data_IF_810028967026
#
_entry.id   IF_810028967026
#
_cell.length_a   1.000
_cell.length_b   1.000
_cell.length_c   1.000
_cell.angle_alpha   90.00
_cell.angle_beta   90.00
_cell.angle_gamma   90.00
#
_symmetry.space_group_name_H-M   'P 1'
#
loop_
_entity.id
_entity.type
_entity.pdbx_description
1 polymer ?
#
# COMPACT_ATOMS: atom_id res chain seq x y z
N UNK A 1 9.66 78.31 -33.96
CA UNK A 1 9.34 76.90 -34.15
C UNK A 1 9.05 76.42 -32.53
N UNK A 2 8.13 76.37 -32.04
CA UNK A 2 7.78 75.17 -30.68
C UNK A 2 7.75 74.05 -31.06
N UNK A 3 9.00 72.87 -30.44
CA UNK A 3 9.06 71.45 -30.74
C UNK A 3 8.27 70.81 -29.67
N UNK A 4 7.06 70.41 -29.89
CA UNK A 4 6.31 69.20 -28.55
C UNK A 4 6.82 67.83 -28.81
N UNK A 5 7.22 67.97 -27.48
CA UNK A 5 8.08 66.66 -27.44
C UNK A 5 6.67 65.64 -26.56
N UNK A 6 6.52 64.52 -27.23
CA UNK A 6 5.31 63.44 -27.22
C UNK A 6 5.79 62.15 -26.07
N UNK A 7 5.91 62.74 -24.91
CA UNK A 7 6.27 61.56 -23.80
C UNK A 7 4.91 60.39 -23.97
N UNK A 8 5.36 59.37 -24.50
CA UNK A 8 4.60 57.84 -24.66
C UNK A 8 4.55 57.56 -23.01
N UNK A 9 4.03 57.30 -21.82
CA UNK A 9 3.71 56.62 -21.15
C UNK A 9 2.80 55.28 -21.27
N UNK A 10 3.97 54.44 -21.22
CA UNK A 10 3.93 52.96 -21.61
C UNK A 10 3.67 52.23 -20.20
N UNK A 11 1.72 51.99 -19.73
CA UNK A 11 1.77 51.33 -18.82
C UNK A 11 1.83 49.63 -19.32
N UNK A 12 2.90 49.36 -18.04
CA UNK A 12 3.38 48.32 -17.81
C UNK A 12 2.09 47.68 -17.24
N UNK A 13 1.24 46.58 -17.23
CA UNK A 13 0.44 46.31 -16.76
C UNK A 13 0.92 45.17 -16.57
N UNK A 14 1.59 44.77 -14.89
CA UNK A 14 2.16 43.10 -14.69
C UNK A 14 0.95 42.58 -14.83
N UNK A 15 1.09 41.51 -15.75
CA UNK A 15 0.30 40.09 -15.73
C UNK A 15 0.75 39.43 -14.95
N UNK A 16 0.21 39.47 -14.04
CA UNK A 16 0.37 38.74 -13.23
C UNK A 16 -0.25 37.12 -13.02
N UNK A 17 1.11 36.26 -13.94
CA UNK A 17 0.93 34.87 -13.79
C UNK A 17 0.57 34.06 -12.38
N UNK A 18 -0.85 33.91 -12.21
CA UNK A 18 -0.88 33.36 -11.59
C UNK A 18 -0.51 31.65 -11.65
N UNK A 19 0.82 31.43 -11.21
CA UNK A 19 0.97 30.29 -11.52
C UNK A 19 -0.30 29.12 -10.36
N UNK A 20 -0.91 28.23 -11.34
CA UNK A 20 -1.65 27.57 -10.55
C UNK A 20 -0.80 27.00 -9.30
N UNK A 21 -1.48 26.46 -8.22
CA UNK A 21 -0.47 25.62 -7.32
C UNK A 21 -0.19 24.37 -7.69
N UNK A 22 0.44 23.54 -7.22
CA UNK A 22 0.53 21.79 -7.96
C UNK A 22 0.63 21.18 -6.57
N UNK A 23 0.61 20.04 -6.30
CA UNK A 23 0.43 19.06 -5.33
C UNK A 23 0.96 17.67 -5.98
N UNK A 24 1.90 16.87 -5.30
CA UNK A 24 2.64 16.21 -5.82
C UNK A 24 2.36 14.93 -4.59
N UNK A 25 1.29 14.24 -4.90
CA UNK A 25 0.78 12.50 -4.13
C UNK A 25 1.75 11.48 -4.33
N UNK A 26 2.30 10.55 -3.98
CA UNK A 26 2.53 9.47 -4.20
C UNK A 26 1.98 8.31 -3.18
N UNK A 27 1.02 7.72 -3.60
CA UNK A 27 0.04 6.43 -2.90
C UNK A 27 0.55 5.11 -3.45
N UNK A 28 -0.65 4.23 -2.95
CA UNK A 28 -0.72 3.20 -3.71
C UNK A 28 -1.24 3.04 -4.57
N UNK A 29 -1.14 1.61 -5.37
CA UNK A 29 -2.26 1.86 -6.31
C UNK A 29 -3.14 1.14 -6.31
N UNK A 30 -4.36 1.68 -6.52
CA UNK A 30 -5.62 1.15 -6.56
C UNK A 30 -6.47 1.64 -5.01
N UNK A 31 -5.84 2.28 -4.47
CA UNK A 31 -6.39 2.85 -3.35
C UNK A 31 -6.26 4.40 -3.22
N UNK A 32 -7.47 4.82 -3.94
CA UNK A 32 -8.32 6.04 -4.36
C UNK A 32 -9.57 5.72 -5.14
N UNK A 33 -10.46 6.40 -4.91
CA UNK A 33 -11.62 6.54 -5.48
C UNK A 33 -11.58 7.69 -6.91
N UNK A 34 -11.97 6.83 -8.24
CA UNK A 34 -11.65 7.40 -9.38
C UNK A 34 -12.00 8.98 -9.19
N UNK A 35 -12.58 9.25 -8.99
CA UNK A 35 -13.13 10.98 -9.02
C UNK A 35 -12.67 11.76 -7.53
N UNK A 36 -11.66 11.45 -6.84
CA UNK A 36 -11.05 11.87 -5.84
C UNK A 36 -10.37 13.54 -6.11
N UNK A 37 -9.60 12.86 -7.15
CA UNK A 37 -8.02 13.93 -8.27
C UNK A 37 -9.14 15.23 -8.63
N UNK A 38 -10.41 14.74 -9.64
CA UNK A 38 -10.83 15.22 -10.16
C UNK A 38 -12.02 16.20 -9.28
N UNK A 39 -12.41 16.02 -8.61
CA UNK A 39 -13.32 16.40 -7.66
C UNK A 39 -12.83 17.78 -6.93
N UNK A 40 -10.99 17.39 -6.28
CA UNK A 40 -10.23 18.13 -5.10
C UNK A 40 -9.67 19.54 -6.60
N UNK A 41 -9.39 19.01 -7.38
CA UNK A 41 -8.66 19.91 -8.23
C UNK A 41 -9.96 21.41 -8.77
N UNK A 42 -10.99 20.42 -8.97
CA UNK A 42 -12.24 21.19 -8.99
C UNK A 42 -12.91 22.16 -8.07
N UNK A 43 -12.34 22.02 -7.04
CA UNK A 43 -12.86 22.23 -5.82
C UNK A 43 -11.87 23.27 -5.21
N UNK A 44 -10.51 23.27 -5.38
CA UNK A 44 -9.37 24.13 -4.61
C UNK A 44 -8.79 25.06 -6.00
N UNK A 45 -8.57 24.03 -7.25
CA UNK A 45 -8.30 25.13 -8.39
C UNK A 45 -6.18 24.47 -8.05
N UNK A 46 -6.05 23.86 -7.20
CA UNK A 46 -4.68 23.03 -7.44
C UNK A 46 -4.57 21.98 -8.50
N UNK A 47 -3.77 21.83 -9.11
CA UNK A 47 -3.44 20.98 -10.03
C UNK A 47 -2.80 19.68 -9.20
N UNK A 48 -2.60 18.56 -9.34
CA UNK A 48 -2.81 17.26 -8.56
C UNK A 48 -1.58 16.45 -9.76
N UNK A 49 -0.41 16.30 -9.07
CA UNK A 49 0.87 15.23 -9.61
C UNK A 49 0.10 14.04 -9.12
N UNK A 50 -0.62 12.66 -9.43
CA UNK A 50 -0.88 11.64 -9.00
C UNK A 50 0.03 10.35 -9.40
N UNK A 51 1.14 9.74 -8.67
CA UNK A 51 1.85 8.74 -8.72
C UNK A 51 1.98 8.00 -7.65
N UNK A 52 2.01 6.45 -8.21
CA UNK A 52 1.54 5.68 -7.63
C UNK A 52 2.54 4.39 -7.52
N UNK A 53 2.73 3.61 -6.16
CA UNK A 53 3.86 2.59 -5.79
C UNK A 53 2.98 1.40 -5.71
N UNK A 54 3.53 0.05 -5.64
CA UNK A 54 3.55 -0.87 -5.40
C UNK A 54 3.75 -2.19 -3.96
N UNK A 55 4.65 -0.99 -3.39
CA UNK A 55 5.49 -1.73 -2.36
C UNK A 55 6.11 -0.85 -0.88
N UNK A 56 6.49 -0.56 0.13
CA UNK A 56 6.94 -0.02 1.10
C UNK A 56 8.41 0.51 0.84
N UNK A 57 9.19 -0.62 0.47
CA UNK A 57 10.38 -0.55 0.21
C UNK A 57 10.58 0.31 -1.31
N UNK A 58 9.77 0.34 -1.82
CA UNK A 58 10.38 1.30 -3.32
C UNK A 58 10.02 2.83 -2.82
N UNK A 59 8.59 3.02 -2.26
CA UNK A 59 8.50 4.45 -1.40
C UNK A 59 9.75 4.75 -0.43
N UNK A 60 10.43 3.98 0.33
CA UNK A 60 11.46 3.91 1.14
C UNK A 60 12.68 4.12 0.24
N UNK A 61 12.74 3.61 -0.49
CA UNK A 61 14.11 3.84 -1.39
C UNK A 61 14.25 5.01 -1.96
N UNK A 62 12.72 5.30 -2.58
CA UNK A 62 12.55 7.06 -3.47
C UNK A 62 12.75 7.86 -2.04
N UNK A 63 12.36 7.90 -1.34
CA UNK A 63 12.19 9.05 0.26
C UNK A 63 13.88 9.29 0.53
N UNK A 64 14.31 8.19 1.02
CA UNK A 64 15.80 8.22 1.15
C UNK A 64 16.62 8.81 0.56
N UNK A 65 16.27 8.98 -0.59
CA UNK A 65 17.03 9.79 -1.80
C UNK A 65 17.43 10.86 -1.65
N UNK A 66 16.15 11.82 -0.87
CA UNK A 66 16.28 13.16 -0.28
C UNK A 66 15.67 14.13 -0.97
N UNK A 67 14.88 15.15 -1.15
CA UNK A 67 13.98 15.57 -2.02
C UNK A 67 13.30 14.72 -3.35
N UNK A 68 12.72 13.77 -2.60
CA UNK A 68 11.72 13.01 -3.58
C UNK A 68 10.87 14.02 -4.27
N UNK A 69 10.12 15.04 -4.30
CA UNK A 69 9.73 16.00 -5.36
C UNK A 69 8.13 16.13 -4.73
N UNK A 70 8.00 15.15 -3.74
CA UNK A 70 6.56 14.39 -3.11
C UNK A 70 6.27 15.63 -2.10
N UNK A 71 4.65 15.97 -1.82
CA UNK A 71 4.40 16.78 -0.64
C UNK A 71 3.56 15.61 0.15
N UNK A 72 2.83 14.83 -0.40
CA UNK A 72 2.20 13.96 0.68
C UNK A 72 2.32 12.47 0.09
N UNK A 73 3.25 11.79 0.76
CA UNK A 73 3.20 10.19 0.93
C UNK A 73 2.38 9.55 1.90
N UNK A 74 2.09 7.89 1.06
CA UNK A 74 1.30 7.05 2.06
C UNK A 74 2.14 5.93 2.45
N UNK A 75 3.00 5.90 3.44
CA UNK A 75 3.80 4.52 3.84
C UNK A 75 3.01 4.03 5.10
N UNK A 76 3.19 2.39 4.89
CA UNK A 76 2.54 1.81 6.14
C UNK A 76 3.45 2.09 7.64
N UNK A 77 2.72 1.86 8.77
CA UNK A 77 2.45 2.45 9.53
C UNK A 77 3.89 2.25 10.06
N UNK A 78 4.17 0.76 9.97
CA UNK A 78 6.26 0.47 10.72
C UNK A 78 7.51 1.30 9.94
N UNK A 79 7.03 1.51 8.74
CA UNK A 79 7.69 2.41 7.82
C UNK A 79 8.07 3.52 7.84
N UNK A 80 6.41 4.37 8.55
CA UNK A 80 6.51 5.57 8.91
C UNK A 80 7.52 5.99 10.22
N UNK A 81 7.51 4.81 11.01
CA UNK A 81 7.92 5.44 12.19
C UNK A 81 9.49 5.07 12.31
N UNK A 82 10.31 4.40 11.07
CA UNK A 82 11.95 4.41 10.85
C UNK A 82 11.99 5.86 9.56
N UNK A 83 10.91 6.06 8.81
CA UNK A 83 11.24 7.29 8.21
C UNK A 83 11.01 8.53 9.28
N UNK A 84 10.08 8.79 10.28
CA UNK A 84 10.10 9.46 11.27
C UNK A 84 11.69 9.42 12.29
N UNK A 85 12.24 8.79 12.18
CA UNK A 85 13.33 8.54 13.39
C UNK A 85 14.78 9.11 12.41
N UNK A 86 14.33 8.88 10.73
CA UNK A 86 15.23 9.37 10.14
C UNK A 86 15.33 10.89 9.34
N UNK A 87 14.01 11.72 9.68
CA UNK A 87 13.48 13.11 9.49
C UNK A 87 13.49 13.03 8.28
N UNK A 88 12.56 12.53 7.95
CA UNK A 88 12.22 12.69 5.92
C UNK A 88 10.71 13.51 6.43
N UNK A 89 10.21 13.54 7.69
CA UNK A 89 8.81 14.34 7.39
C UNK A 89 8.78 15.54 8.23
N UNK A 90 7.92 16.24 7.90
CA UNK A 90 7.66 17.46 8.82
C UNK A 90 6.79 17.17 9.78
N UNK A 91 6.15 17.60 10.96
CA UNK A 91 5.46 18.09 11.37
C UNK A 91 4.23 18.71 10.99
N UNK A 92 3.12 18.01 11.40
CA UNK A 92 1.48 18.94 11.03
C UNK A 92 1.33 19.85 11.43
N UNK A 93 0.88 20.46 11.26
CA UNK A 93 -0.19 21.49 12.07
C UNK A 93 -1.75 21.43 12.03
N UNK A 94 -1.62 20.63 13.32
CA UNK A 94 -3.57 20.13 13.10
C UNK A 94 -4.29 21.24 13.52
N UNK A 95 -3.81 22.31 13.30
CA UNK A 95 -5.12 23.46 13.43
C UNK A 95 -5.51 23.88 12.26
N UNK A 96 -4.94 23.69 11.04
CA UNK A 96 -5.42 23.45 10.04
C UNK A 96 -6.07 22.42 9.23
N UNK A 97 -5.98 21.19 9.95
CA UNK A 97 -6.75 20.08 9.39
C UNK A 97 -8.14 19.79 10.11
N UNK A 98 -9.07 20.53 10.07
CA UNK A 98 -10.47 20.96 10.55
C UNK A 98 -10.86 18.62 10.45
N UNK A 99 -10.79 18.13 9.90
CA UNK A 99 -11.74 17.16 9.20
C UNK A 99 -11.21 16.14 9.79
N UNK A 100 -9.87 16.12 11.10
CA UNK A 100 -9.67 14.68 12.35
C UNK A 100 -10.05 14.18 13.25
N UNK A 101 -11.10 15.00 13.22
CA UNK A 101 -12.57 14.38 14.19
C UNK A 101 -13.34 13.23 13.61
N UNK A 102 -12.90 13.21 12.15
CA UNK A 102 -13.58 12.31 11.75
C UNK A 102 -13.09 11.14 11.89
N UNK A 103 -11.86 10.82 11.89
CA UNK A 103 -11.07 10.04 12.13
C UNK A 103 -11.39 8.79 13.10
N UNK A 104 -11.61 7.27 12.94
CA UNK A 104 -11.88 6.65 13.98
C UNK A 104 -11.14 6.23 15.19
N UNK A 105 -11.76 6.20 16.50
CA UNK A 105 -10.83 6.65 17.61
C UNK A 105 -9.94 5.34 17.92
N UNK A 106 -10.46 4.20 17.41
CA UNK A 106 -9.72 3.03 17.54
C UNK A 106 -8.68 2.57 16.59
N UNK A 107 -9.16 3.09 15.24
CA UNK A 107 -7.50 2.81 14.38
C UNK A 107 -6.83 4.30 14.76
N UNK A 108 -7.41 5.13 15.42
CA UNK A 108 -6.10 6.08 15.66
C UNK A 108 -5.14 5.37 16.81
N UNK A 109 -5.83 4.69 18.05
CA UNK A 109 -5.00 4.05 18.78
C UNK A 109 -3.63 3.33 18.36
N UNK A 110 -4.07 2.47 17.15
CA UNK A 110 -3.36 1.53 16.86
C UNK A 110 -2.22 2.15 15.71
N UNK A 111 -2.39 3.46 15.29
CA UNK A 111 -1.54 4.01 14.47
C UNK A 111 -0.41 4.70 15.15
N UNK A 112 -1.33 5.45 16.97
CA UNK A 112 -0.09 5.89 18.02
C UNK A 112 1.02 5.47 18.12
N UNK A 113 1.60 3.68 17.89
CA UNK A 113 2.46 2.76 18.16
C UNK A 113 3.32 3.16 17.09
N UNK A 114 3.00 4.18 16.36
CA UNK A 114 3.94 4.20 14.72
C UNK A 114 4.29 5.72 15.10
N UNK A 115 3.27 6.48 15.46
CA UNK A 115 3.73 8.37 15.44
C UNK A 115 2.63 8.95 16.65
N UNK A 116 3.35 8.41 17.49
CA UNK A 116 2.73 9.07 19.10
C UNK A 116 2.11 10.41 18.81
N UNK A 117 0.91 10.38 19.28
CA UNK A 117 -0.05 11.56 19.45
C UNK A 117 -0.14 11.90 17.57
N UNK A 118 0.21 11.14 16.48
CA UNK A 118 -0.68 11.84 15.07
C UNK A 118 0.53 12.83 14.86
N UNK A 119 1.97 13.24 15.02
CA UNK A 119 2.59 14.63 14.91
C UNK A 119 3.01 14.82 13.60
N UNK A 120 3.21 13.52 12.69
CA UNK A 120 3.41 13.64 11.30
C UNK A 120 2.96 12.78 10.10
N UNK A 121 1.62 12.38 10.48
CA UNK A 121 0.79 12.00 9.51
C UNK A 121 -0.70 11.88 10.00
N UNK A 122 -1.89 11.42 8.97
CA UNK A 122 -3.14 11.80 9.53
C UNK A 122 -3.43 9.82 8.73
N UNK A 123 -4.18 9.54 9.65
CA UNK A 123 -4.49 8.01 9.48
C UNK A 123 -5.49 8.01 7.83
N UNK A 124 -4.67 7.24 6.93
CA UNK A 124 -5.50 7.10 5.77
C UNK A 124 -6.64 5.62 5.26
N UNK A 125 -5.79 4.69 5.49
CA UNK A 125 -6.49 3.16 5.15
C UNK A 125 -5.87 2.76 6.48
N UNK A 126 -6.65 1.15 6.78
CA UNK A 126 -5.89 0.18 7.09
C UNK A 126 -6.64 -1.21 6.40
N UNK A 127 -5.86 -2.29 6.33
CA UNK A 127 -6.07 -3.42 6.04
C UNK A 127 -5.21 -4.50 6.77
N UNK A 128 -5.71 -5.80 6.44
CA UNK A 128 -4.62 -7.32 6.52
C UNK A 128 -4.61 -7.93 5.68
N UNK A 129 -3.32 -8.53 5.98
CA UNK A 129 -2.66 -9.22 5.22
C UNK A 129 -3.08 -10.77 5.17
N UNK A 130 -3.37 -11.43 4.16
CA UNK A 130 -4.42 -12.70 3.99
C UNK A 130 -4.11 -13.71 3.26
N UNK A 131 -5.04 -14.56 2.71
CA UNK A 131 -5.12 -15.27 1.53
C UNK A 131 -6.08 -14.82 0.76
N UNK A 132 -5.74 -14.71 -0.06
CA UNK A 132 -7.22 -14.58 -1.54
C UNK A 132 -7.10 -16.03 -2.09
N UNK A 133 -7.91 -16.16 -2.31
CA UNK A 133 -8.38 -17.44 -3.07
C UNK A 133 -9.74 -17.67 -4.17
N UNK A 134 -9.60 -18.40 -4.97
CA UNK A 134 -10.44 -18.83 -5.69
C UNK A 134 -11.23 -20.30 -5.29
N UNK A 135 -12.54 -20.31 -4.51
CA UNK A 135 -13.34 -20.97 -3.66
C UNK A 135 -13.42 -22.38 -4.45
N UNK A 136 -13.71 -22.53 -5.75
CA UNK A 136 -13.76 -23.93 -6.94
C UNK A 136 -12.55 -24.52 -6.60
N UNK A 137 -11.30 -24.01 -6.60
CA UNK A 137 -10.07 -24.25 -6.93
C UNK A 137 -9.35 -24.99 -5.11
N UNK A 138 -10.06 -24.76 -4.35
CA UNK A 138 -9.94 -24.94 -2.51
C UNK A 138 -10.72 -26.00 -2.32
N UNK A 139 -11.83 -25.66 -2.75
CA UNK A 139 -12.83 -27.11 -2.33
C UNK A 139 -12.87 -28.03 -3.14
N UNK A 140 -12.15 -28.03 -4.66
CA UNK A 140 -11.65 -29.33 -5.44
C UNK A 140 -10.23 -30.00 -4.49
N UNK A 141 -9.49 -29.16 -4.06
CA UNK A 141 -8.44 -29.56 -3.34
C UNK A 141 -8.23 -30.01 -1.91
N UNK A 142 -9.04 -29.65 -1.73
CA UNK A 142 -9.38 -29.67 0.50
C UNK A 142 -8.38 -28.37 1.15
N UNK A 143 -8.08 -27.32 0.70
CA UNK A 143 -7.05 -26.52 1.36
C UNK A 143 -8.11 -26.02 2.76
N UNK A 144 -7.07 -25.64 4.00
CA UNK A 144 -7.86 -25.05 5.29
C UNK A 144 -7.44 -23.46 4.80
N UNK A 145 -7.80 -22.55 4.42
CA UNK A 145 -8.02 -21.12 4.44
C UNK A 145 -7.88 -20.14 5.81
N UNK A 146 -8.33 -20.96 6.57
CA UNK A 146 -8.02 -20.41 8.29
C UNK A 146 -6.35 -20.69 8.78
N UNK A 147 -5.43 -21.32 7.85
CA UNK A 147 -4.55 -21.53 8.10
C UNK A 147 -3.40 -21.49 7.00
N UNK A 148 -2.22 -20.62 7.70
CA UNK A 148 -1.19 -20.05 6.88
C UNK A 148 -0.50 -21.55 6.49
N UNK A 149 -0.52 -22.63 7.10
CA UNK A 149 -0.60 -23.56 6.83
C UNK A 149 -0.31 -24.22 5.03
N UNK A 150 -1.93 -23.60 4.51
CA UNK A 150 -2.09 -23.98 3.74
C UNK A 150 -0.85 -23.39 2.48
N UNK A 151 -0.52 -21.81 3.15
CA UNK A 151 0.77 -21.82 1.94
C UNK A 151 2.29 -22.02 2.63
N UNK A 152 2.42 -21.99 3.63
CA UNK A 152 3.94 -22.11 4.54
C UNK A 152 4.39 -23.50 4.67
N UNK A 153 3.61 -24.88 4.28
CA UNK A 153 3.29 -26.18 4.22
C UNK A 153 4.07 -26.92 3.01
N UNK A 154 5.02 -26.75 2.40
CA UNK A 154 5.36 -27.58 0.99
C UNK A 154 4.10 -28.86 0.86
N UNK A 155 3.73 -29.60 1.42
CA UNK A 155 2.91 -30.51 1.15
C UNK A 155 1.56 -30.06 0.92
N UNK A 156 1.04 -29.14 1.26
CA UNK A 156 -0.22 -28.19 1.05
C UNK A 156 0.07 -27.49 0.12
N UNK A 157 1.07 -26.05 0.07
CA UNK A 157 0.92 -25.62 -1.01
C UNK A 157 0.82 -26.16 -2.65
N UNK A 158 2.07 -27.22 -2.74
CA UNK A 158 2.25 -28.01 -3.78
C UNK A 158 1.14 -28.75 -4.60
N UNK A 159 -0.48 -28.70 -3.86
CA UNK A 159 -1.54 -28.88 -4.62
C UNK A 159 -2.06 -27.74 -5.50
N UNK A 160 -1.53 -26.84 -4.71
CA UNK A 160 -2.12 -25.53 -5.83
C UNK A 160 -1.01 -25.26 -7.16
N UNK A 161 0.04 -25.78 -7.37
CA UNK A 161 1.05 -25.20 -7.68
C UNK A 161 0.99 -25.17 -9.86
N UNK A 162 0.28 -26.33 -9.78
CA UNK A 162 -0.85 -26.08 -11.40
C UNK A 162 -1.69 -24.68 -12.01
N UNK A 163 -2.06 -24.82 -11.06
CA UNK A 163 -2.95 -23.38 -11.21
C UNK A 163 -2.86 -22.32 -10.58
N UNK A 164 -1.61 -22.20 -10.06
CA UNK A 164 -0.88 -21.17 -9.90
C UNK A 164 -1.22 -20.47 -8.01
N UNK A 165 -0.12 -20.36 -7.62
CA UNK A 165 0.28 -19.43 -6.28
C UNK A 165 0.85 -18.23 -6.62
N UNK A 166 0.55 -16.47 -6.06
CA UNK A 166 1.00 -15.37 -6.26
C UNK A 166 1.54 -15.52 -4.80
N UNK A 167 2.64 -14.47 -4.68
CA UNK A 167 3.01 -13.76 -3.08
C UNK A 167 3.17 -12.29 -3.30
N UNK A 168 3.47 -11.40 -2.74
CA UNK A 168 3.47 -10.20 -2.56
C UNK A 168 4.90 -10.07 -2.77
N UNK A 169 5.32 -8.83 -3.25
CA UNK A 169 6.73 -8.47 -3.53
C UNK A 169 7.31 -7.66 -2.58
N UNK A 170 7.09 -8.10 -1.60
CA UNK A 170 6.47 -7.24 0.10
C UNK A 170 8.08 -8.18 0.77
N UNK A 171 9.13 -8.44 0.82
CA UNK A 171 9.51 -8.76 1.49
C UNK A 171 9.67 -8.57 3.30
N UNK A 172 9.42 -7.55 3.64
CA UNK A 172 9.26 -7.19 5.03
C UNK A 172 8.03 -8.00 5.71
N UNK A 173 6.57 -7.84 5.12
CA UNK A 173 5.82 -7.99 5.21
C UNK A 173 5.75 -9.95 5.06
N UNK A 174 6.07 -10.38 4.19
CA UNK A 174 6.32 -11.22 3.98
C UNK A 174 7.04 -12.40 5.25
N UNK A 175 8.08 -11.85 5.62
CA UNK A 175 9.07 -12.22 6.40
C UNK A 175 8.19 -12.22 8.07
N UNK A 176 7.66 -11.35 8.09
CA UNK A 176 6.57 -10.90 9.37
C UNK A 176 5.62 -12.13 9.95
N UNK A 177 4.45 -12.55 8.45
CA UNK A 177 3.91 -13.23 8.41
C UNK A 177 4.55 -14.94 8.62
N UNK A 178 5.70 -15.04 8.08
CA UNK A 178 6.95 -16.46 8.06
C UNK A 178 6.96 -16.50 9.21
N UNK A 179 7.56 -15.36 10.00
CA UNK A 179 7.47 -15.45 11.97
C UNK A 179 6.81 -15.95 12.83
N UNK A 180 5.74 -15.60 12.20
CA UNK A 180 4.19 -15.52 13.16
C UNK A 180 3.78 -16.97 13.04
N UNK A 181 3.51 -17.28 11.91
CA UNK A 181 3.09 -18.85 11.59
C UNK A 181 4.34 -20.23 12.08
N UNK A 182 5.40 -19.13 12.19
CA UNK A 182 6.89 -20.28 13.70
C UNK A 182 6.43 -20.08 14.76
N UNK A 183 5.26 -19.16 15.26
CA UNK A 183 5.11 -18.86 16.71
C UNK A 183 6.09 -17.99 17.64
N UNK A 184 7.11 -16.89 16.64
CA UNK A 184 7.77 -15.77 16.86
C UNK A 184 6.78 -14.52 16.69
N UNK A 185 7.62 -13.25 17.62
CA UNK A 185 7.29 -12.24 17.16
C UNK A 185 7.56 -11.80 15.78
N UNK A 186 7.23 -11.07 15.19
CA UNK A 186 6.84 -10.44 13.74
C UNK A 186 7.92 -9.86 13.46
N UNK A 187 8.41 -8.69 14.93
CA UNK A 187 9.33 -7.60 14.62
C UNK A 187 10.46 -8.27 15.70
N UNK A 188 11.00 -9.58 15.45
CA UNK A 188 12.01 -10.51 15.98
C UNK A 188 13.01 -9.73 15.63
N UNK A 189 13.90 -9.50 16.52
CA UNK A 189 15.20 -9.06 15.68
C UNK A 189 16.27 -10.14 15.44
N UNK A 190 15.49 -11.82 16.37
CA UNK A 190 16.69 -12.96 16.65
C UNK A 190 17.10 -13.41 15.23
N UNK A 191 18.69 -13.71 14.93
CA UNK A 191 19.10 -13.97 13.65
C UNK A 191 18.70 -15.36 13.23
N UNK A 192 18.57 -16.13 14.21
CA UNK A 192 17.77 -17.60 14.51
C UNK A 192 16.76 -17.81 13.57
N UNK A 193 15.62 -16.76 14.54
CA UNK A 193 14.28 -17.01 13.62
C UNK A 193 14.22 -16.86 12.57
N UNK A 194 14.54 -15.35 12.17
CA UNK A 194 15.08 -15.02 10.68
C UNK A 194 15.40 -16.62 9.77
N UNK A 195 16.50 -16.94 10.13
CA UNK A 195 16.98 -17.93 9.57
C UNK A 195 15.98 -19.21 9.42
N UNK A 196 15.70 -19.76 9.88
CA UNK A 196 14.37 -20.56 10.59
C UNK A 196 13.64 -19.79 9.87
N UNK A 197 12.60 -18.90 9.53
CA UNK A 197 11.40 -18.48 8.65
C UNK A 197 11.83 -18.08 7.01
N UNK A 198 13.34 -18.56 6.88
CA UNK A 198 14.23 -18.13 5.32
C UNK A 198 14.15 -19.51 4.71
N UNK A 199 14.25 -20.37 5.72
CA UNK A 199 14.45 -21.78 4.95
C UNK A 199 13.40 -22.21 4.59
N UNK A 200 12.16 -21.95 5.64
CA UNK A 200 10.75 -21.99 5.42
C UNK A 200 9.98 -21.53 3.81
N UNK A 201 10.61 -20.99 3.67
CA UNK A 201 10.25 -19.80 2.58
C UNK A 201 11.03 -20.40 1.41
N UNK A 202 12.11 -20.50 1.56
CA UNK A 202 13.01 -21.85 0.28
C UNK A 202 12.41 -22.90 0.12
N UNK A 203 11.97 -23.45 1.49
CA UNK A 203 10.68 -24.68 0.58
C UNK A 203 9.53 -24.45 -0.69
N UNK A 204 9.24 -23.69 0.03
CA UNK A 204 7.79 -23.23 -0.72
C UNK A 204 7.81 -22.58 -2.14
N UNK A 205 9.24 -21.60 -2.21
CA UNK A 205 9.63 -20.82 -3.48
C UNK A 205 9.01 -21.42 -3.93
N UNK A 206 9.62 -23.49 -4.62
CA UNK A 206 9.00 -23.60 -6.17
C UNK A 206 7.37 -23.84 -6.72
N UNK A 207 6.61 -23.32 -5.51
CA UNK A 207 5.76 -23.69 -5.52
C UNK A 207 4.69 -22.33 -5.93
N UNK A 208 5.40 -21.49 -5.93
CA UNK A 208 5.37 -19.65 -6.22
C UNK A 208 5.68 -19.45 -7.75
N UNK A 209 4.42 -19.14 -8.43
CA UNK A 209 4.40 -18.72 -9.38
C UNK A 209 5.29 -17.53 -9.84
N UNK A 210 5.30 -16.45 -8.95
CA UNK A 210 5.34 -15.39 -9.10
C UNK A 210 5.49 -14.33 -7.88
N UNK A 211 6.07 -13.24 -7.85
CA UNK A 211 6.11 -12.18 -7.05
C UNK A 211 5.73 -10.83 -7.40
N UNK A 212 4.50 -10.82 -6.92
CA UNK A 212 4.26 -9.08 -7.71
C UNK A 212 2.87 -8.72 -6.39
N UNK A 213 2.79 -7.32 -6.26
CA UNK A 213 1.93 -6.48 -5.42
C UNK A 213 0.68 -6.02 -6.07
N UNK A 214 0.42 -6.12 -7.47
CA UNK A 214 -0.70 -5.34 -8.00
C UNK A 214 -0.84 -6.71 -9.14
N UNK A 215 -0.28 -7.56 -9.75
CA UNK A 215 -0.89 -8.26 -10.88
C UNK A 215 -1.71 -9.59 -10.29
N UNK A 216 -1.38 -9.67 -8.87
CA UNK A 216 -2.11 -10.90 -8.39
C UNK A 216 -3.96 -10.26 -8.68
N UNK A 217 -3.97 -9.00 -8.61
CA UNK A 217 -5.37 -8.64 -8.58
C UNK A 217 -6.67 -9.04 -9.80
N UNK A 218 -5.93 -9.15 -10.81
CA UNK A 218 -6.53 -9.39 -12.33
C UNK A 218 -6.60 -10.75 -12.22
N UNK A 219 -4.97 -10.98 -11.82
CA UNK A 219 -4.94 -12.71 -12.04
C UNK A 219 -6.17 -13.99 -11.44
N UNK A 220 -6.16 -13.55 -9.91
CA UNK A 220 -7.45 -13.70 -8.93
C UNK A 220 -8.51 -13.51 -9.86
N UNK A 221 -8.94 -12.45 -10.16
CA UNK A 221 -10.32 -12.26 -10.62
C UNK A 221 -10.94 -12.83 -12.31
N UNK A 222 -9.77 -12.83 -12.83
CA UNK A 222 -9.76 -13.74 -13.90
C UNK A 222 -9.86 -15.57 -14.02
N UNK A 223 -9.24 -15.91 -12.41
CA UNK A 223 -9.27 -17.14 -12.46
C UNK A 223 -7.76 -17.89 -12.93
N UNK A 224 -6.89 -17.11 -13.20
CA UNK A 224 -5.65 -17.25 -13.38
C UNK A 224 -4.57 -18.27 -12.62
N UNK A 225 -4.76 -17.52 -10.79
CA UNK A 225 -4.46 -18.42 -9.52
C UNK A 225 -5.43 -18.46 -8.83
N UNK A 226 -4.78 -19.54 -8.29
CA UNK A 226 -5.61 -20.03 -7.28
C UNK A 226 -5.93 -19.71 -6.02
N UNK A 227 -4.33 -19.09 -5.44
CA UNK A 227 -3.84 -18.59 -3.98
C UNK A 227 -3.01 -17.23 -4.64
N UNK A 228 -3.35 -16.54 -3.10
CA UNK A 228 -2.61 -15.07 -3.40
C UNK A 228 -2.78 -14.80 -2.04
N UNK A 229 -1.00 -14.41 -1.45
CA UNK A 229 -0.97 -13.92 -0.16
C UNK A 229 -0.68 -12.58 -0.83
N UNK A 230 -1.83 -11.66 -0.68
CA UNK A 230 -2.44 -10.35 -0.77
C UNK A 230 -2.90 -10.00 0.35
N UNK A 231 -3.17 -8.54 0.40
CA UNK A 231 -3.96 -7.64 1.17
C UNK A 231 -5.53 -7.42 1.10
N UNK A 232 -6.09 -7.14 2.07
CA UNK A 232 -7.53 -7.64 1.92
C UNK A 232 -8.40 -6.60 1.13
N UNK A 233 -7.79 -5.42 0.66
CA UNK A 233 -8.86 -4.80 -0.30
C UNK A 233 -8.50 -4.92 -1.42
N UNK A 234 -7.55 -5.36 -2.03
CA UNK A 234 -7.26 -6.07 -3.24
C UNK A 234 -7.78 -7.18 -3.70
N UNK A 235 -7.64 -8.15 -2.82
CA UNK A 235 -8.67 -9.49 -2.94
C UNK A 235 -10.24 -8.89 -2.64
N UNK A 236 -10.26 -8.09 -2.37
CA UNK A 236 -11.96 -6.97 -2.64
C UNK A 236 -12.63 -7.16 -3.68
N UNK A 237 -11.40 -6.30 -4.02
CA UNK A 237 -11.52 -5.70 -5.20
C UNK A 237 -11.31 -7.12 -6.19
N UNK A 238 -10.61 -7.50 -6.50
CA UNK A 238 -10.66 -8.80 -7.35
C UNK A 238 -12.30 -9.93 -7.30
N UNK A 239 -12.11 -9.70 -6.13
CA UNK A 239 -13.59 -10.24 -5.81
C UNK A 239 -14.65 -9.90 -6.54
N UNK A 240 -15.11 -8.19 -6.22
CA UNK A 240 -15.61 -7.19 -7.17
C UNK A 240 -15.57 -7.29 -8.86
N UNK A 241 -14.29 -7.50 -9.00
CA UNK A 241 -14.07 -7.74 -10.51
C UNK A 241 -14.47 -9.07 -11.15
N UNK A 242 -14.89 -10.13 -10.10
CA UNK A 242 -14.31 -11.44 -10.60
C UNK A 242 -15.08 -11.33 -11.80
N UNK A 243 -14.54 -12.73 -12.98
CA UNK A 243 -14.99 -13.07 -14.03
C UNK A 243 -16.45 -14.03 -13.64
N UNK A 244 -17.79 -14.05 -14.40
CA UNK A 244 -19.02 -14.56 -14.31
C UNK A 244 -18.82 -16.32 -14.02
N UNK A 245 -17.50 -16.97 -13.87
CA UNK A 245 -17.13 -18.34 -13.80
C UNK A 245 -15.99 -18.32 -12.67
N UNK A 246 -15.60 -17.39 -11.71
CA UNK A 246 -14.82 -17.19 -10.74
C UNK A 246 -15.54 -16.63 -9.58
N UNK A 247 -14.72 -17.42 -8.59
CA UNK A 247 -15.79 -16.58 -7.04
C UNK A 247 -14.16 -16.78 -6.31
N UNK A 248 -14.19 -15.81 -6.39
CA UNK A 248 -12.82 -15.32 -5.21
C UNK A 248 -13.14 -15.03 -3.64
N UNK A 249 -12.66 -14.98 -2.61
CA UNK A 249 -12.57 -14.82 -1.54
C UNK A 249 -11.26 -14.53 -0.77
N UNK A 250 -11.68 -13.58 0.32
CA UNK A 250 -10.12 -13.19 1.29
C UNK A 250 -10.59 -14.49 2.59
N UNK A 251 -9.23 -14.77 3.15
CA UNK A 251 -9.09 -15.29 4.63
C UNK A 251 -8.23 -14.77 5.38
N UNK A 252 -8.54 -14.51 6.83
CA UNK A 252 -7.44 -14.37 7.46
C UNK A 252 -7.14 -15.84 8.53
N UNK A 253 -6.34 -16.22 8.23
CA UNK A 253 -5.65 -17.36 9.23
C UNK A 253 -5.90 -17.29 10.62
N UNK A 254 -6.04 -18.17 11.67
CA UNK A 254 -6.29 -18.04 12.86
C UNK A 254 -5.30 -17.86 13.75
N UNK A 255 -4.00 -18.17 13.22
CA UNK A 255 -2.54 -18.00 13.78
C UNK A 255 -2.44 -16.23 13.70
N UNK A 256 -3.04 -15.45 12.93
CA UNK A 256 -2.95 -14.38 12.98
C UNK A 256 -2.67 -13.83 11.48
N UNK A 257 -2.56 -12.14 11.96
CA UNK A 257 -2.62 -11.66 10.43
C UNK A 257 -1.01 -9.92 10.87
N UNK A 258 -0.41 -9.97 9.86
CA UNK A 258 0.21 -8.27 10.12
C UNK A 258 -0.69 -7.30 9.33
#
# INVERSE_FOLDING_TARGET
MKKFYFIFISLLIPFALNAKEELFIYNWSDYIAEDTIANFEAETGIDVTYDVFDSNEVLEAKLLTGNSGYDIVVPSGSFLENQIKAGVFQKLDKSKISNLSNLDPKVLEKTDAHDPGGLYSVNYMYGTTGIGYNVDAVEERGGDVESWDLIFNPDEISKYADCGVAMLDAPSEIMEIALNYLGYDPNTENTKANEEALEMLKKIRPFIRYFDSSQYIDDLANGEICLAVGWSGDVFLAADEAADDVEAWYSIPSEGTV
#
